data_IF_505155814761
#
_entry.id   IF_505155814761
#
_cell.length_a   1.000
_cell.length_b   1.000
_cell.length_c   1.000
_cell.angle_alpha   90.00
_cell.angle_beta   90.00
_cell.angle_gamma   90.00
#
_symmetry.space_group_name_H-M   'P 1'
#
loop_
_entity.id
_entity.type
_entity.pdbx_description
1 polymer ?
#
# COMPACT_ATOMS: atom_id res chain seq x y z
N UNK A 1 5.45 31.55 -21.60
CA UNK A 1 4.61 31.15 -20.50
C UNK A 1 4.36 29.79 -20.02
N UNK A 2 4.54 29.40 -18.72
CA UNK A 2 4.40 27.74 -18.17
C UNK A 2 3.64 27.86 -17.17
N UNK A 3 2.51 27.24 -17.10
CA UNK A 3 1.18 26.53 -16.24
C UNK A 3 1.67 25.60 -15.75
N UNK A 4 1.63 25.03 -14.55
CA UNK A 4 1.30 23.76 -14.16
C UNK A 4 -0.10 23.88 -12.96
N UNK A 5 -0.93 23.08 -13.20
CA UNK A 5 -2.36 22.96 -12.47
C UNK A 5 -2.00 21.53 -11.96
N UNK A 6 -1.84 21.72 -10.58
CA UNK A 6 -2.37 20.58 -9.68
C UNK A 6 -3.61 20.27 -8.98
N UNK A 7 -4.07 18.94 -9.40
CA UNK A 7 -5.15 18.72 -9.01
C UNK A 7 -5.34 17.48 -7.88
N UNK A 8 -5.84 17.58 -6.69
CA UNK A 8 -5.82 16.59 -5.81
C UNK A 8 -7.72 16.54 -5.15
N UNK A 9 -8.40 16.85 -6.07
CA UNK A 9 -9.83 16.64 -6.12
C UNK A 9 -10.43 15.46 -5.82
N UNK A 10 -10.16 14.44 -6.31
CA UNK A 10 -9.90 12.89 -6.99
C UNK A 10 -9.52 12.01 -6.31
N UNK A 11 -9.80 10.77 -6.70
CA UNK A 11 -9.01 9.28 -5.76
C UNK A 11 -7.61 9.33 -6.22
N UNK A 12 -7.04 9.94 -7.29
CA UNK A 12 -5.65 10.40 -7.61
C UNK A 12 -5.56 11.50 -7.85
N UNK A 13 -3.70 11.91 -7.46
CA UNK A 13 -3.29 13.12 -7.80
C UNK A 13 -3.05 13.49 -9.08
N UNK A 14 -3.03 14.43 -9.52
CA UNK A 14 -2.98 14.73 -10.93
C UNK A 14 -2.24 15.99 -11.29
N UNK A 15 -1.41 16.14 -11.81
CA UNK A 15 -0.57 16.94 -12.39
C UNK A 15 -0.96 17.18 -14.03
N UNK A 16 -1.01 18.70 -14.14
CA UNK A 16 -1.27 19.01 -16.15
C UNK A 16 -0.55 20.15 -16.42
N UNK A 17 0.69 20.28 -16.88
CA UNK A 17 1.77 20.79 -17.03
C UNK A 17 1.37 21.37 -19.15
N UNK A 18 1.06 23.06 -18.69
CA UNK A 18 1.06 23.32 -19.72
C UNK A 18 1.90 24.65 -20.25
N UNK A 19 2.82 23.40 -20.78
CA UNK A 19 4.01 24.47 -21.51
C UNK A 19 4.93 23.78 -22.39
N UNK A 20 5.62 24.43 -23.01
CA UNK A 20 6.88 24.18 -24.01
C UNK A 20 7.88 24.46 -23.56
N UNK A 21 8.86 23.83 -24.07
CA UNK A 21 10.53 23.78 -23.65
C UNK A 21 11.30 24.04 -22.45
N UNK A 22 10.65 22.81 -21.39
CA UNK A 22 11.17 22.64 -19.94
C UNK A 22 12.36 22.25 -19.97
N UNK A 23 12.35 21.09 -20.55
CA UNK A 23 13.58 20.64 -21.27
C UNK A 23 15.19 21.40 -21.56
N UNK A 24 14.81 22.45 -21.60
CA UNK A 24 15.78 23.45 -22.26
C UNK A 24 16.34 24.24 -21.07
N UNK A 25 16.03 23.91 -20.04
CA UNK A 25 16.57 24.26 -18.40
C UNK A 25 17.42 23.34 -18.12
N UNK A 26 16.94 22.68 -18.29
CA UNK A 26 17.72 21.30 -18.13
C UNK A 26 18.96 21.14 -18.49
N UNK A 27 18.91 21.42 -19.89
CA UNK A 27 20.31 21.48 -20.96
C UNK A 27 21.27 23.06 -20.81
N UNK A 28 20.51 23.92 -19.97
CA UNK A 28 21.54 25.46 -19.45
C UNK A 28 21.98 24.47 -18.26
N UNK A 29 23.38 24.26 -18.17
CA UNK A 29 24.42 24.59 -16.97
C UNK A 29 24.08 25.46 -15.97
N UNK A 30 23.66 25.59 -14.40
CA UNK A 30 23.90 26.94 -13.61
C UNK A 30 22.25 26.65 -13.36
N UNK A 31 21.74 27.92 -13.01
CA UNK A 31 20.27 28.46 -12.41
C UNK A 31 19.01 27.52 -13.65
N UNK A 32 19.21 27.33 -14.45
CA UNK A 32 18.23 26.55 -14.79
C UNK A 32 18.00 25.23 -14.54
N UNK A 33 18.98 24.71 -14.60
CA UNK A 33 19.32 23.31 -14.26
C UNK A 33 18.51 23.13 -12.82
N UNK A 34 19.62 23.99 -11.81
CA UNK A 34 18.76 23.58 -10.60
C UNK A 34 16.92 23.91 -10.38
N UNK A 35 16.34 25.18 -11.19
CA UNK A 35 15.34 25.27 -11.29
C UNK A 35 14.27 24.13 -11.50
N UNK A 36 14.55 23.56 -12.89
CA UNK A 36 14.36 22.66 -13.16
C UNK A 36 14.15 21.20 -12.15
N UNK A 37 15.46 21.01 -11.69
CA UNK A 37 15.65 19.99 -10.74
C UNK A 37 14.51 20.33 -9.72
N UNK A 38 15.20 21.77 -9.10
CA UNK A 38 13.57 21.47 -7.74
C UNK A 38 12.31 21.96 -8.33
N UNK A 39 11.87 22.08 -9.46
CA UNK A 39 10.80 21.95 -9.72
C UNK A 39 9.89 20.11 -9.80
N UNK A 40 10.49 19.70 -10.62
CA UNK A 40 10.23 18.48 -10.63
C UNK A 40 10.61 17.38 -9.42
N UNK A 41 11.13 17.71 -8.57
CA UNK A 41 11.66 17.11 -7.49
C UNK A 41 10.31 17.29 -6.27
N UNK A 42 9.66 18.59 -6.73
CA UNK A 42 8.97 18.86 -5.87
C UNK A 42 7.59 18.19 -6.66
N UNK A 43 7.61 18.13 -7.88
CA UNK A 43 6.25 17.61 -8.36
C UNK A 43 6.41 16.00 -7.95
N UNK A 44 6.92 15.72 -8.08
CA UNK A 44 7.96 14.31 -7.88
C UNK A 44 6.93 13.84 -6.30
N UNK A 45 7.85 15.07 -5.35
CA UNK A 45 7.56 14.50 -4.02
C UNK A 45 6.03 14.93 -3.69
N UNK A 46 5.37 15.74 -4.29
CA UNK A 46 3.92 15.94 -3.90
C UNK A 46 3.02 14.71 -4.62
N UNK A 47 3.57 14.02 -5.74
CA UNK A 47 2.36 13.01 -6.68
C UNK A 47 2.96 11.71 -5.13
N UNK A 48 4.29 11.45 -5.15
CA UNK A 48 4.25 10.19 -4.09
C UNK A 48 4.18 11.23 -2.63
N UNK A 49 3.91 12.24 -2.23
CA UNK A 49 3.74 12.28 -0.74
C UNK A 49 2.72 11.61 -0.10
N UNK A 50 2.91 10.50 0.12
CA UNK A 50 2.41 9.52 0.48
C UNK A 50 1.34 9.68 2.17
N UNK A 51 0.09 10.01 1.39
CA UNK A 51 -0.84 10.26 2.69
C UNK A 51 -0.98 9.20 3.28
N UNK A 52 0.29 8.88 4.16
CA UNK A 52 0.26 7.46 4.90
C UNK A 52 -0.82 6.88 4.90
N UNK A 53 -1.57 6.08 3.66
CA UNK A 53 -2.30 5.20 3.13
C UNK A 53 -3.47 5.47 4.57
N UNK A 54 -4.13 6.64 4.60
CA UNK A 54 -5.42 6.38 5.58
C UNK A 54 -6.47 5.81 4.51
N UNK A 55 -7.03 4.87 5.55
CA UNK A 55 -7.47 3.35 5.15
C UNK A 55 -9.23 4.10 4.79
N UNK A 56 -9.40 3.99 2.91
CA UNK A 56 -9.84 4.58 3.11
C UNK A 56 -11.51 4.35 3.19
N UNK A 57 -11.59 3.27 4.33
CA UNK A 57 -12.72 2.47 5.01
C UNK A 57 -12.45 2.43 6.15
N UNK A 58 -13.03 3.19 7.68
CA UNK A 58 -13.20 2.64 9.15
C UNK A 58 -13.28 1.04 9.33
N UNK A 59 -12.20 0.43 10.05
CA UNK A 59 -11.82 -0.45 10.49
C UNK A 59 -11.01 -0.72 11.51
N UNK A 60 -11.02 -2.02 12.59
CA UNK A 60 -10.30 -1.78 13.45
C UNK A 60 -8.60 -1.71 12.95
N UNK A 61 -7.95 -1.84 13.70
CA UNK A 61 -6.07 -1.41 14.00
C UNK A 61 -5.64 -2.72 14.07
N UNK A 62 -6.30 -3.92 14.68
CA UNK A 62 -5.76 -5.31 14.23
C UNK A 62 -7.19 -6.17 13.69
N UNK A 63 -6.97 -7.33 13.14
CA UNK A 63 -7.75 -8.52 12.73
C UNK A 63 -7.94 -9.35 13.93
N UNK A 64 -7.08 -9.68 15.08
CA UNK A 64 -6.57 -10.56 16.04
C UNK A 64 -6.71 -9.34 17.27
N UNK A 65 -6.88 -9.10 18.35
CA UNK A 65 -6.32 -8.62 19.67
C UNK A 65 -6.28 -9.84 20.87
N UNK A 66 -5.27 -9.62 21.48
CA UNK A 66 -5.34 -9.82 22.65
C UNK A 66 -6.36 -9.92 24.05
N UNK A 67 -6.88 -10.56 24.67
CA UNK A 67 -7.64 -10.75 25.89
C UNK A 67 -6.99 -9.36 26.65
N UNK A 68 -8.45 -8.58 26.84
CA UNK A 68 -8.08 -7.88 28.05
C UNK A 68 -6.73 -6.77 26.63
N UNK A 69 -6.68 -6.92 25.65
CA UNK A 69 -6.22 -5.45 24.90
C UNK A 69 -7.07 -4.65 24.47
N UNK A 70 -7.08 -3.22 24.46
CA UNK A 70 -8.59 -2.25 24.30
C UNK A 70 -8.17 -2.51 22.40
N UNK A 71 -9.21 -2.22 22.26
CA UNK A 71 -9.93 -2.28 20.35
C UNK A 71 -10.15 -0.93 20.51
N UNK A 72 -9.35 -0.91 19.41
CA UNK A 72 -9.08 0.49 18.90
C UNK A 72 -9.05 0.38 17.31
N UNK A 73 -9.58 2.00 16.66
CA UNK A 73 -9.92 1.63 15.53
C UNK A 73 -9.20 2.85 14.64
N UNK A 74 -9.20 2.30 13.22
CA UNK A 74 -8.32 3.82 12.44
C UNK A 74 -10.12 4.14 11.70
N UNK A 75 -10.24 5.73 11.93
CA UNK A 75 -11.19 6.01 10.91
C UNK A 75 -10.66 7.35 10.40
N UNK A 76 -11.05 7.19 9.00
CA UNK A 76 -10.29 8.04 8.34
C UNK A 76 -10.99 9.61 8.24
N UNK A 77 -10.13 10.64 7.89
CA UNK A 77 -10.52 11.96 7.17
C UNK A 77 -10.62 12.64 8.87
N UNK A 78 -10.10 13.76 9.12
CA UNK A 78 -9.45 14.48 10.02
C UNK A 78 -11.34 15.05 10.35
N UNK A 79 -12.19 14.93 11.72
CA UNK A 79 -13.04 15.53 11.42
C UNK A 79 -14.14 14.74 11.50
N UNK A 80 -13.83 13.44 10.56
CA UNK A 80 -15.10 12.52 9.85
C UNK A 80 -16.11 11.74 11.23
N UNK A 81 -17.27 11.91 11.02
CA UNK A 81 -18.53 11.79 12.11
C UNK A 81 -19.06 10.30 11.26
N UNK A 82 -18.38 9.18 12.33
CA UNK A 82 -19.18 7.89 11.79
C UNK A 82 -19.79 6.72 12.71
N UNK A 83 -20.90 6.12 12.91
CA UNK A 83 -21.33 5.44 14.01
C UNK A 83 -20.77 4.13 13.82
N UNK A 84 -20.26 3.99 14.85
CA UNK A 84 -19.89 2.17 14.64
C UNK A 84 -20.90 1.67 15.67
N UNK A 85 -21.46 0.17 14.82
CA UNK A 85 -22.43 -0.91 15.39
C UNK A 85 -21.34 -2.14 15.53
N UNK A 86 -21.67 -2.45 16.66
CA UNK A 86 -20.71 -3.89 17.20
C UNK A 86 -21.61 -5.19 17.57
N UNK A 87 -21.62 -6.27 16.70
CA UNK A 87 -22.53 -6.99 17.33
C UNK A 87 -21.69 -8.85 17.39
N UNK A 88 -22.01 -9.47 18.46
CA UNK A 88 -21.90 -10.44 18.52
C UNK A 88 -22.60 -11.36 18.65
N UNK A 89 -22.55 -12.81 17.88
CA UNK A 89 -23.59 -13.40 17.65
C UNK A 89 -25.59 -12.74 17.19
N UNK A 90 -25.27 -12.16 16.34
CA UNK A 90 -25.81 -11.09 16.25
C UNK A 90 -26.91 -10.51 16.71
N UNK A 91 -26.32 -10.46 18.27
CA UNK A 91 -26.47 -9.59 19.29
C UNK A 91 -25.69 -7.96 18.92
N UNK A 92 -26.41 -6.85 19.27
CA UNK A 92 -26.14 -5.69 19.63
C UNK A 92 -25.67 -5.35 20.74
N UNK A 93 -23.63 -5.25 20.77
CA UNK A 93 -23.09 -5.33 22.07
C UNK A 93 -22.72 -3.58 21.66
N UNK A 94 -22.44 -2.68 21.17
CA UNK A 94 -22.45 -1.02 21.11
C UNK A 94 -22.60 -0.62 19.95
N UNK A 95 -23.54 0.31 20.25
CA UNK A 95 -23.94 1.50 19.18
C UNK A 95 -23.27 3.26 19.68
N UNK A 96 -22.30 3.21 18.90
CA UNK A 96 -21.35 4.64 19.29
C UNK A 96 -21.24 5.48 18.18
N UNK A 97 -21.11 6.84 18.41
CA UNK A 97 -19.92 7.92 17.65
C UNK A 97 -18.60 7.51 17.35
N UNK A 98 -17.79 7.53 16.26
CA UNK A 98 -16.42 7.82 16.40
C UNK A 98 -15.90 9.16 15.50
N UNK A 99 -15.21 9.49 15.97
CA UNK A 99 -14.23 10.82 15.25
C UNK A 99 -13.28 10.73 14.74
N UNK A 100 -13.06 10.79 13.23
CA UNK A 100 -12.00 10.68 12.65
C UNK A 100 -11.00 11.68 12.46
N UNK A 101 -9.96 11.33 12.88
CA UNK A 101 -8.49 11.94 12.92
C UNK A 101 -8.02 12.44 14.58
N UNK A 102 -8.88 10.80 15.44
CA UNK A 102 -8.38 10.67 16.59
C UNK A 102 -8.02 8.92 16.58
N UNK A 103 -7.59 8.55 17.97
CA UNK A 103 -8.10 6.96 17.83
C UNK A 103 -8.88 6.35 18.88
N UNK A 104 -9.77 6.35 18.22
CA UNK A 104 -11.09 5.92 19.00
C UNK A 104 -11.10 4.22 19.69
N UNK A 105 -11.50 4.40 20.57
CA UNK A 105 -11.47 2.61 21.21
C UNK A 105 -13.00 2.34 21.71
N UNK A 106 -13.25 1.27 21.80
CA UNK A 106 -14.00 0.51 21.65
C UNK A 106 -14.06 -0.37 23.44
N UNK A 107 -13.09 -0.14 23.70
CA UNK A 107 -12.26 -0.58 25.04
C UNK A 107 -11.74 -1.91 25.11
N UNK A 108 -11.57 -2.53 26.32
CA UNK A 108 -11.54 -3.91 25.91
C UNK A 108 -12.78 -4.87 26.30
N UNK A 109 -12.91 -5.97 25.32
CA UNK A 109 -14.59 -6.71 25.10
C UNK A 109 -13.72 -8.11 25.61
N UNK A 110 -14.82 -8.70 25.44
CA UNK A 110 -14.42 -10.22 26.01
C UNK A 110 -14.00 -10.79 24.68
N UNK A 111 -13.30 -12.36 25.21
CA UNK A 111 -13.08 -13.10 24.01
C UNK A 111 -14.01 -13.18 22.99
N UNK A 112 -13.98 -13.60 21.79
CA UNK A 112 -15.08 -14.21 20.91
C UNK A 112 -14.79 -13.09 19.64
N UNK A 113 -15.21 -13.66 18.29
CA UNK A 113 -15.80 -13.06 17.08
C UNK A 113 -16.87 -12.00 17.36
N UNK A 114 -16.37 -10.76 16.53
CA UNK A 114 -17.26 -9.72 16.51
C UNK A 114 -17.60 -9.51 14.78
N UNK A 115 -18.73 -8.90 14.59
CA UNK A 115 -18.91 -8.36 13.85
C UNK A 115 -19.10 -6.56 13.53
N UNK A 116 -18.83 -5.70 13.09
CA UNK A 116 -18.64 -4.52 13.06
C UNK A 116 -19.03 -3.78 11.49
N UNK A 117 -20.02 -2.66 11.73
CA UNK A 117 -20.78 -2.19 10.77
C UNK A 117 -20.13 -0.40 11.16
N UNK A 118 -20.20 0.25 10.12
CA UNK A 118 -19.93 1.37 10.01
C UNK A 118 -21.02 2.22 9.26
N UNK A 119 -21.45 3.05 9.57
CA UNK A 119 -22.60 4.16 9.16
C UNK A 119 -22.35 5.28 9.22
N UNK A 120 -22.39 6.05 7.92
CA UNK A 120 -22.19 7.36 7.89
C UNK A 120 -23.52 8.21 8.94
N UNK A 121 -23.34 9.39 9.06
CA UNK A 121 -24.41 10.37 9.67
C UNK A 121 -25.62 10.06 8.82
N UNK A 122 -25.85 10.11 7.66
CA UNK A 122 -26.85 9.61 6.69
C UNK A 122 -27.59 8.17 6.84
N UNK A 123 -26.52 7.19 7.80
CA UNK A 123 -26.96 5.73 7.75
C UNK A 123 -26.81 5.01 6.73
N UNK A 124 -26.05 5.45 5.39
CA UNK A 124 -25.04 4.69 4.65
C UNK A 124 -24.24 3.67 4.77
N UNK A 125 -24.38 2.91 4.69
CA UNK A 125 -23.11 1.42 5.06
C UNK A 125 -21.24 2.07 4.21
N UNK A 126 -20.40 2.53 4.96
CA UNK A 126 -19.00 3.10 4.67
C UNK A 126 -18.45 2.05 4.68
N UNK A 127 -18.39 1.04 6.07
CA UNK A 127 -17.78 0.01 6.09
C UNK A 127 -18.37 -1.00 6.53
N UNK A 128 -18.18 -2.76 6.39
CA UNK A 128 -18.05 -3.89 7.47
C UNK A 128 -17.38 -4.64 7.77
N UNK A 129 -17.11 -5.47 8.72
CA UNK A 129 -16.11 -6.71 8.56
C UNK A 129 -16.19 -7.67 9.99
N UNK A 130 -15.33 -8.54 10.07
CA UNK A 130 -15.47 -8.74 11.27
C UNK A 130 -13.62 -9.00 11.73
N UNK A 131 -13.68 -9.21 13.18
CA UNK A 131 -12.55 -9.33 13.69
C UNK A 131 -12.48 -10.08 15.22
N UNK A 132 -11.58 -10.86 15.90
CA UNK A 132 -11.54 -11.71 17.03
C UNK A 132 -10.98 -11.45 18.28
N UNK A 133 -11.09 -12.01 19.27
CA UNK A 133 -10.65 -11.44 20.41
C UNK A 133 -10.32 -12.45 21.35
N UNK A 134 -8.88 -12.99 20.65
CA UNK A 134 -8.19 -14.62 21.56
C UNK A 134 -9.30 -14.79 22.89
N UNK A 135 -9.58 -15.81 22.51
CA UNK A 135 -10.07 -16.81 23.69
C UNK A 135 -8.66 -17.48 24.66
N UNK A 136 -7.78 -17.74 24.17
CA UNK A 136 -6.28 -18.75 25.08
C UNK A 136 -5.37 -17.10 24.42
N UNK A 137 -4.90 -17.15 25.51
CA UNK A 137 -3.57 -16.44 25.26
C UNK A 137 -2.43 -16.68 24.36
N UNK A 138 -1.88 -16.37 23.07
CA UNK A 138 -1.02 -16.79 22.76
C UNK A 138 0.30 -17.34 23.54
N UNK A 139 0.25 -17.31 24.54
CA UNK A 139 1.22 -17.50 25.64
C UNK A 139 1.31 -19.08 25.94
N UNK A 140 0.48 -19.41 25.95
CA UNK A 140 0.30 -20.95 25.45
C UNK A 140 -0.15 -21.99 24.88
N UNK A 141 -0.02 -21.41 23.91
CA UNK A 141 0.16 -21.74 22.25
C UNK A 141 1.98 -22.16 22.82
N UNK A 142 2.25 -23.61 22.32
CA UNK A 142 4.25 -24.19 22.12
C UNK A 142 4.15 -23.05 20.90
N UNK A 143 5.39 -22.88 20.96
CA UNK A 143 6.30 -22.28 19.94
C UNK A 143 6.45 -23.63 19.07
N UNK A 144 6.37 -22.52 17.88
CA UNK A 144 6.53 -23.88 16.91
C UNK A 144 7.83 -24.74 16.49
N UNK A 145 7.54 -25.87 17.10
CA UNK A 145 8.36 -26.93 17.21
C UNK A 145 9.36 -26.43 15.45
N UNK A 146 10.50 -26.22 15.51
CA UNK A 146 11.58 -25.65 14.39
C UNK A 146 11.39 -27.26 13.55
N UNK A 147 10.74 -27.20 12.60
CA UNK A 147 10.94 -28.77 11.79
C UNK A 147 12.39 -29.26 11.90
N UNK A 148 12.69 -30.36 12.79
CA UNK A 148 13.92 -30.78 12.09
C UNK A 148 13.99 -31.32 10.63
N UNK A 149 14.95 -30.68 9.79
CA UNK A 149 14.93 -30.78 8.59
C UNK A 149 15.19 -31.79 8.51
N UNK A 150 14.79 -33.16 7.21
CA UNK A 150 14.98 -34.93 7.11
C UNK A 150 16.74 -34.67 7.10
N UNK A 151 17.28 -35.29 7.94
CA UNK A 151 18.64 -35.08 8.18
C UNK A 151 19.59 -36.33 6.99
N UNK A 152 19.92 -34.85 6.34
CA UNK A 152 20.47 -35.10 4.58
C UNK A 152 21.03 -36.48 4.25
N UNK A 153 20.41 -38.12 4.51
CA UNK A 153 21.04 -39.03 4.14
C UNK A 153 21.04 -38.70 2.69
N UNK A 154 22.30 -38.32 2.02
CA UNK A 154 22.89 -38.14 0.48
C UNK A 154 22.81 -39.59 -0.10
N UNK A 155 21.85 -39.59 -0.53
CA UNK A 155 21.23 -40.62 -1.82
C UNK A 155 22.09 -40.07 -2.88
N UNK A 156 22.82 -40.36 -3.51
CA UNK A 156 23.86 -40.49 -4.90
C UNK A 156 22.81 -40.59 -5.37
N UNK A 157 21.96 -39.80 -6.16
CA UNK A 157 21.25 -40.65 -7.35
C UNK A 157 21.89 -39.85 -8.57
N UNK A 158 22.30 -39.97 -8.70
CA UNK A 158 22.91 -39.86 -10.29
C UNK A 158 22.05 -39.63 -11.26
N UNK A 159 21.54 -38.48 -10.94
CA UNK A 159 20.49 -38.23 -12.00
C UNK A 159 21.05 -36.70 -12.91
N UNK A 160 21.06 -37.08 -14.34
CA UNK A 160 21.28 -35.79 -15.56
C UNK A 160 20.46 -34.94 -15.49
N UNK A 161 20.75 -34.41 -14.11
CA UNK A 161 19.47 -32.95 -14.26
C UNK A 161 20.47 -31.39 -14.44
N UNK A 162 20.11 -31.72 -15.95
CA UNK A 162 20.86 -30.24 -16.52
C UNK A 162 19.65 -29.22 -16.11
N UNK A 163 19.99 -28.58 -15.10
CA UNK A 163 19.83 -27.61 -14.47
C UNK A 163 19.35 -26.42 -14.87
N UNK A 164 17.78 -26.82 -15.91
CA UNK A 164 17.11 -25.56 -16.17
C UNK A 164 16.83 -24.39 -15.61
N UNK A 165 17.48 -23.97 -15.04
CA UNK A 165 17.09 -22.52 -13.82
C UNK A 165 16.47 -21.63 -15.15
N UNK A 166 15.47 -21.29 -14.64
CA UNK A 166 14.72 -20.15 -15.79
C UNK A 166 15.30 -19.26 -16.11
N UNK A 167 15.01 -18.80 -17.14
CA UNK A 167 16.02 -18.28 -18.11
C UNK A 167 15.66 -16.39 -17.59
N UNK A 168 14.65 -16.13 -16.86
CA UNK A 168 14.14 -15.15 -16.17
C UNK A 168 15.00 -14.73 -15.10
N UNK A 169 15.29 -15.54 -14.43
CA UNK A 169 16.54 -15.70 -12.98
C UNK A 169 17.85 -14.73 -13.64
N UNK A 170 18.33 -14.93 -14.75
CA UNK A 170 19.29 -14.18 -14.95
C UNK A 170 19.34 -12.97 -15.65
N UNK A 171 19.97 -11.60 -15.40
CA UNK A 171 19.74 -10.53 -16.12
C UNK A 171 19.79 -10.22 -17.51
N UNK A 172 20.90 -11.07 -17.62
CA UNK A 172 21.12 -10.94 -19.95
C UNK A 172 20.33 -10.51 -20.53
N UNK A 173 18.98 -11.34 -20.13
CA UNK A 173 17.82 -11.23 -21.64
C UNK A 173 16.90 -9.66 -21.50
N UNK A 174 17.37 -9.44 -20.84
CA UNK A 174 16.77 -7.90 -19.99
C UNK A 174 17.85 -6.89 -20.72
N UNK A 175 18.97 -7.26 -20.68
CA UNK A 175 20.39 -6.20 -21.08
C UNK A 175 19.78 -6.11 -22.52
N UNK A 176 19.50 -7.61 -23.59
CA UNK A 176 19.69 -7.91 -24.60
C UNK A 176 18.56 -7.29 -24.99
N UNK A 177 17.10 -6.86 -24.73
CA UNK A 177 15.92 -6.90 -25.22
C UNK A 177 16.30 -5.03 -24.99
N UNK A 178 16.59 -4.48 -23.67
CA UNK A 178 16.95 -2.99 -24.06
C UNK A 178 17.99 -2.32 -24.60
N UNK A 179 18.86 -3.31 -25.12
CA UNK A 179 20.17 -2.59 -26.00
C UNK A 179 19.72 -2.70 -27.53
N UNK A 180 18.68 -3.76 -27.66
CA UNK A 180 18.11 -3.90 -29.06
C UNK A 180 17.48 -2.56 -29.32
N UNK A 181 16.49 -1.91 -28.35
CA UNK A 181 15.44 -0.97 -27.94
C UNK A 181 16.42 -0.09 -28.22
N UNK A 182 17.59 0.48 -27.92
CA UNK A 182 17.93 1.39 -27.59
C UNK A 182 19.04 1.52 -29.79
N UNK A 183 19.11 0.23 -29.76
CA UNK A 183 20.05 0.20 -31.37
C UNK A 183 18.42 0.42 -32.19
N UNK A 184 17.00 0.16 -31.76
CA UNK A 184 16.51 0.75 -32.88
C UNK A 184 15.49 2.12 -33.02
N UNK A 185 16.07 2.55 -31.75
CA UNK A 185 15.64 4.14 -31.43
C UNK A 185 16.47 4.91 -32.29
N UNK A 186 17.94 4.00 -31.84
CA UNK A 186 18.85 5.09 -32.70
C UNK A 186 19.20 5.15 -34.52
N UNK A 187 18.66 3.79 -34.64
CA UNK A 187 18.38 3.58 -36.08
C UNK A 187 17.32 4.43 -36.67
N UNK A 188 15.91 4.95 -36.23
CA UNK A 188 14.85 5.40 -36.54
C UNK A 188 15.24 6.81 -36.64
N UNK A 189 16.02 7.15 -35.94
CA UNK A 189 16.76 8.34 -35.25
C UNK A 189 17.36 8.52 -36.27
N UNK A 190 18.24 7.73 -37.03
CA UNK A 190 18.89 8.24 -38.27
C UNK A 190 18.43 8.22 -39.72
N UNK A 191 17.18 7.00 -39.69
CA UNK A 191 16.74 7.15 -40.33
C UNK A 191 15.58 7.77 -41.37
N UNK A 192 15.21 8.56 -40.19
CA UNK A 192 14.18 9.96 -40.84
C UNK A 192 12.35 9.27 -40.66
N UNK A 193 12.09 8.22 -40.08
CA UNK A 193 11.34 7.67 -40.15
C UNK A 193 10.89 8.43 -39.02
N UNK A 194 9.42 9.29 -39.76
CA UNK A 194 8.44 9.69 -38.77
C UNK A 194 7.37 8.32 -38.25
#
# INVERSE_FOLDING_TARGET
EAVLYLDDSGPNRRVFGLASGFWRWAARKGEGEETYRRLWSGVTGWLFADETSVAREPRPTKWVFRRKEPVTWIVPGDSTIVNLRLSKNDSLLIDTVMIGGTSPSSGMLPPGLYHYRFGGVSGELIGEGRFDVEMISGEMIPPPEEPEGPESKAFTVANDERSEHPVRTYPWPYLVVITLLCIEWIIRRRTGLR
#
